data_IF_092672758385
#
_entry.id   IF_092672758385
#
_cell.length_a   1.000
_cell.length_b   1.000
_cell.length_c   1.000
_cell.angle_alpha   90.00
_cell.angle_beta   90.00
_cell.angle_gamma   90.00
#
_symmetry.space_group_name_H-M   'P 1'
#
loop_
_entity.id
_entity.type
_entity.pdbx_description
1 polymer ?
#
# COMPACT_ATOMS: atom_id res chain seq x y z
N UNK A 1 32.66 24.59 -6.35
CA UNK A 1 32.33 23.33 -6.06
C UNK A 1 30.78 23.19 -6.72
N UNK A 2 30.29 22.06 -7.72
CA UNK A 2 29.27 21.76 -7.93
C UNK A 2 28.03 21.32 -6.80
N UNK A 3 27.41 22.53 -6.41
CA UNK A 3 26.25 21.97 -5.53
C UNK A 3 25.33 21.09 -6.20
N UNK A 4 25.92 20.27 -6.60
CA UNK A 4 24.85 18.48 -6.91
C UNK A 4 24.06 18.04 -5.55
N UNK A 5 22.48 18.20 -5.86
CA UNK A 5 21.74 17.59 -5.11
C UNK A 5 21.79 15.91 -5.76
N UNK A 6 22.28 15.43 -5.03
CA UNK A 6 21.92 13.73 -5.97
C UNK A 6 21.02 13.28 -4.71
N UNK A 7 19.75 13.12 -5.63
CA UNK A 7 18.72 12.40 -5.54
C UNK A 7 18.94 10.84 -5.95
N UNK A 8 19.07 10.50 -4.62
CA UNK A 8 18.99 8.46 -4.63
C UNK A 8 17.29 7.66 -5.04
N UNK A 9 17.38 7.23 -6.24
CA UNK A 9 16.68 6.81 -6.52
C UNK A 9 16.09 5.29 -5.37
N UNK A 10 15.44 5.18 -4.61
CA UNK A 10 15.16 4.02 -3.61
C UNK A 10 15.00 2.68 -4.69
N UNK A 11 15.22 1.67 -3.92
CA UNK A 11 14.49 0.40 -4.28
C UNK A 11 13.11 0.59 -4.31
N UNK A 12 12.42 0.05 -5.79
CA UNK A 12 11.00 0.68 -5.87
C UNK A 12 10.40 -1.01 -5.44
N UNK A 13 9.23 -0.51 -4.63
CA UNK A 13 8.58 -1.94 -3.98
C UNK A 13 6.83 -1.63 -4.59
N UNK A 14 6.50 -2.65 -4.66
CA UNK A 14 5.03 -3.21 -5.73
C UNK A 14 4.20 -3.76 -4.78
N UNK A 15 3.06 -3.51 -4.06
CA UNK A 15 1.93 -4.16 -3.21
C UNK A 15 1.04 -4.56 -4.37
N UNK A 16 1.32 -6.23 -4.25
CA UNK A 16 0.96 -6.53 -5.24
C UNK A 16 0.25 -8.31 -4.94
N UNK A 17 -0.37 -8.45 -5.89
CA UNK A 17 -0.65 -10.38 -6.13
C UNK A 17 0.54 -10.84 -7.38
N UNK A 18 1.94 -11.13 -7.25
CA UNK A 18 2.61 -11.22 -8.55
C UNK A 18 1.71 -12.10 -9.39
N UNK A 19 0.87 -13.28 -9.28
CA UNK A 19 0.16 -13.86 -10.40
C UNK A 19 -0.75 -12.94 -11.04
N UNK A 20 -1.09 -12.00 -10.13
CA UNK A 20 -2.25 -11.24 -11.19
C UNK A 20 -1.70 -9.91 -11.38
N UNK A 21 -0.92 -9.06 -11.49
CA UNK A 21 -0.62 -7.82 -12.16
C UNK A 21 -0.07 -8.12 -13.50
N UNK A 22 -1.07 -7.62 -13.90
CA UNK A 22 -1.47 -7.45 -15.43
C UNK A 22 -2.68 -6.33 -15.19
N UNK A 23 -3.51 -5.48 -15.12
CA UNK A 23 -4.03 -4.65 -15.95
C UNK A 23 -2.74 -4.22 -17.32
N UNK A 24 -2.92 -4.59 -17.97
CA UNK A 24 -2.22 -4.63 -19.42
C UNK A 24 -2.00 -2.76 -19.57
N UNK A 25 -3.07 -1.86 -19.07
CA UNK A 25 -2.70 -0.69 -18.87
C UNK A 25 -1.48 -0.31 -17.88
N UNK A 26 -1.57 -0.60 -16.58
CA UNK A 26 -0.76 -0.13 -15.78
C UNK A 26 0.72 -0.58 -16.32
N UNK A 27 1.07 -1.90 -16.54
CA UNK A 27 1.94 -2.47 -17.48
C UNK A 27 2.49 -1.80 -18.73
N UNK A 28 1.87 -1.14 -19.33
CA UNK A 28 2.35 -0.30 -19.97
C UNK A 28 2.70 0.96 -20.24
N UNK A 29 1.59 1.90 -18.89
CA UNK A 29 1.99 3.21 -18.85
C UNK A 29 2.85 3.65 -17.55
N UNK A 30 3.06 2.62 -16.57
CA UNK A 30 3.93 2.61 -15.59
C UNK A 30 4.61 1.58 -15.90
N UNK A 31 5.93 2.21 -16.46
CA UNK A 31 7.30 0.69 -16.79
C UNK A 31 8.08 0.88 -15.25
N UNK A 32 7.74 0.40 -14.73
CA UNK A 32 8.71 0.29 -13.60
C UNK A 32 10.04 -0.69 -13.65
N UNK A 33 10.86 -0.30 -13.31
CA UNK A 33 12.33 -1.05 -13.17
C UNK A 33 12.06 -2.11 -12.53
N UNK A 34 13.03 -3.00 -11.86
CA UNK A 34 12.92 -4.43 -11.35
C UNK A 34 12.46 -4.02 -9.84
N UNK A 35 11.37 -3.97 -9.33
CA UNK A 35 10.64 -3.79 -7.93
C UNK A 35 10.74 -5.37 -6.72
N UNK A 36 10.99 -4.85 -6.02
CA UNK A 36 10.66 -5.70 -4.71
C UNK A 36 9.49 -6.35 -4.74
N UNK A 37 8.61 -7.56 -4.91
CA UNK A 37 7.11 -7.82 -4.87
C UNK A 37 6.77 -7.83 -3.08
N UNK A 38 5.64 -7.34 -2.93
CA UNK A 38 5.24 -7.61 -1.54
C UNK A 38 3.72 -8.00 -1.58
N UNK A 39 3.10 -8.71 -1.15
CA UNK A 39 1.69 -9.40 -1.43
C UNK A 39 0.78 -8.70 -0.86
N UNK A 40 -0.75 -8.07 -1.14
CA UNK A 40 -1.10 -7.32 -0.94
C UNK A 40 -2.32 -7.86 -1.99
N UNK A 41 -3.59 -8.23 -1.90
CA UNK A 41 -4.59 -9.21 -2.15
C UNK A 41 -5.60 -8.02 -1.98
N UNK A 42 -6.48 -7.60 -3.64
CA UNK A 42 -7.59 -6.35 -3.55
C UNK A 42 -9.12 -7.11 -4.03
N UNK A 43 -8.90 -8.53 -4.25
CA UNK A 43 -10.00 -9.62 -4.99
C UNK A 43 -10.91 -8.95 -4.26
N UNK A 44 -12.05 -9.11 -4.36
CA UNK A 44 -13.74 -8.78 -3.61
C UNK A 44 -13.60 -8.59 -2.15
N UNK A 45 -12.57 -7.12 -2.12
CA UNK A 45 -13.12 -5.78 -1.37
C UNK A 45 -13.93 -5.31 -0.81
N UNK A 46 -14.90 -5.57 0.01
CA UNK A 46 -16.33 -4.93 -0.06
C UNK A 46 -16.40 -3.44 0.02
N UNK A 47 -17.21 -2.78 0.14
CA UNK A 47 -17.22 -1.30 0.56
C UNK A 47 -17.01 -1.06 2.00
N UNK A 48 -16.69 0.03 2.47
CA UNK A 48 -16.10 0.39 3.67
C UNK A 48 -15.24 -1.16 4.42
N UNK A 49 -14.78 -2.00 3.87
CA UNK A 49 -13.60 -2.96 4.04
C UNK A 49 -11.73 -2.50 3.94
N UNK A 50 -11.53 -2.97 4.11
CA UNK A 50 -9.71 -2.87 4.53
C UNK A 50 -9.32 -4.22 4.15
N UNK A 51 -7.98 -4.18 3.67
CA UNK A 51 -6.83 -4.53 3.05
C UNK A 51 -5.46 -4.41 4.01
N UNK A 52 -4.73 -4.92 4.21
CA UNK A 52 -3.41 -5.13 4.59
C UNK A 52 -2.42 -5.79 3.89
N UNK A 53 -1.60 -5.37 3.18
CA UNK A 53 -0.31 -6.11 2.88
C UNK A 53 0.61 -7.04 3.65
N UNK A 54 1.18 -8.19 3.32
CA UNK A 54 1.97 -8.44 4.34
C UNK A 54 3.35 -7.06 4.18
N UNK A 55 3.99 -7.53 5.56
CA UNK A 55 5.34 -6.84 5.78
C UNK A 55 6.06 -6.23 4.75
N UNK A 56 6.69 -5.32 4.61
CA UNK A 56 8.02 -4.69 3.58
C UNK A 56 9.10 -4.69 4.24
N UNK A 57 9.86 -4.70 4.08
CA UNK A 57 11.40 -4.56 4.44
C UNK A 57 12.09 -2.94 3.66
N UNK A 58 11.93 -1.94 4.01
CA UNK A 58 12.68 -0.60 3.15
C UNK A 58 13.98 -0.81 2.97
N UNK A 59 14.65 -1.67 3.99
CA UNK A 59 16.16 -1.79 3.22
C UNK A 59 16.92 -0.69 4.69
N UNK A 60 17.89 -1.25 5.23
CA UNK A 60 19.20 -0.34 5.72
C UNK A 60 19.12 1.21 5.08
N UNK A 61 19.19 1.13 4.19
CA UNK A 61 19.62 2.42 3.09
C UNK A 61 17.88 3.06 2.78
N UNK A 62 17.21 2.49 3.40
CA UNK A 62 15.59 3.12 2.71
C UNK A 62 15.62 4.56 2.15
N UNK A 63 15.07 4.87 1.11
CA UNK A 63 14.68 6.33 0.82
C UNK A 63 13.96 7.31 1.94
N UNK A 64 14.23 8.66 2.26
CA UNK A 64 13.54 9.23 3.46
C UNK A 64 12.06 9.64 3.09
N UNK A 65 11.57 9.92 1.76
CA UNK A 65 10.51 9.64 0.90
C UNK A 65 9.90 8.91 -0.08
N UNK A 66 9.28 8.22 -0.05
CA UNK A 66 8.83 7.22 -1.22
C UNK A 66 7.26 8.14 -1.62
N UNK A 67 6.93 8.19 -2.78
CA UNK A 67 5.54 8.73 -3.98
C UNK A 67 4.32 6.85 -3.80
N UNK A 68 3.56 7.60 -3.76
CA UNK A 68 2.71 5.91 -3.58
C UNK A 68 1.39 6.22 -4.70
N UNK A 69 2.37 4.99 -5.95
CA UNK A 69 0.92 5.30 -7.17
C UNK A 69 0.03 4.27 -6.76
N UNK A 70 -1.30 4.13 -7.10
CA UNK A 70 -2.48 3.60 -6.40
C UNK A 70 -2.97 3.14 -8.57
N UNK A 71 -3.09 1.92 -8.41
CA UNK A 71 -3.57 1.29 -9.83
C UNK A 71 -4.65 0.15 -9.20
N UNK A 72 -5.70 0.32 -9.67
CA UNK A 72 -7.35 -0.78 -9.61
C UNK A 72 -8.00 -1.30 -10.77
N UNK A 73 -7.87 -2.61 -11.00
CA UNK A 73 -8.96 -2.98 -11.77
C UNK A 73 -10.05 -3.06 -11.29
N UNK A 74 -10.93 -2.51 -12.14
CA UNK A 74 -12.18 -2.72 -11.82
C UNK A 74 -13.47 -3.48 -13.20
N UNK A 75 -12.03 -4.58 -13.67
CA UNK A 75 -13.35 -4.84 -14.82
C UNK A 75 -14.12 -5.72 -14.60
N UNK A 76 -15.48 -5.58 -14.73
CA UNK A 76 -16.35 -6.49 -14.58
C UNK A 76 -16.93 -5.84 -13.46
N UNK A 77 -16.38 -4.71 -12.80
CA UNK A 77 -17.59 -4.27 -11.45
C UNK A 77 -17.82 -2.99 -12.26
N UNK A 78 -18.64 -2.13 -10.92
CA UNK A 78 -19.34 -1.32 -11.39
C UNK A 78 -19.29 -0.47 -9.86
N UNK A 79 -17.72 0.83 -10.14
CA UNK A 79 -17.22 1.49 -9.73
C UNK A 79 -18.53 2.51 -9.20
N UNK A 80 -18.41 3.32 -8.32
CA UNK A 80 -19.38 4.41 -8.00
C UNK A 80 -18.53 5.53 -8.21
N UNK A 81 -18.70 6.87 -9.63
CA UNK A 81 -17.99 7.52 -9.09
C UNK A 81 -17.55 8.79 -7.82
N UNK A 82 -16.86 8.97 -7.46
CA UNK A 82 -16.85 9.92 -5.85
C UNK A 82 -16.44 9.51 -4.86
N UNK A 83 -15.98 7.78 -4.94
CA UNK A 83 -15.99 7.10 -3.78
C UNK A 83 -14.43 7.14 -3.80
N UNK A 84 -13.98 6.87 -2.78
CA UNK A 84 -12.28 6.87 -2.72
C UNK A 84 -11.91 5.96 -2.06
N UNK A 85 -10.80 4.73 -2.47
CA UNK A 85 -9.33 3.97 -1.74
C UNK A 85 -8.88 4.84 -1.14
N UNK A 86 -8.65 5.05 0.37
CA UNK A 86 -7.84 5.42 1.12
C UNK A 86 -6.23 4.25 1.36
N UNK A 87 -5.34 4.79 1.55
CA UNK A 87 -4.19 4.67 1.61
C UNK A 87 -3.33 4.97 2.82
N UNK A 88 -3.01 3.97 3.91
CA UNK A 88 -2.14 4.41 5.11
C UNK A 88 -0.86 3.40 4.70
N UNK A 89 0.30 4.24 5.96
CA UNK A 89 0.87 3.41 6.58
C UNK A 89 0.87 2.89 7.88
N UNK A 90 1.45 1.44 7.80
CA UNK A 90 1.21 1.01 9.12
C UNK A 90 2.79 0.49 9.65
N UNK A 91 3.48 1.47 10.47
CA UNK A 91 4.57 1.30 10.43
C UNK A 91 4.87 -0.32 11.26
N UNK A 92 6.11 -0.33 11.43
CA UNK A 92 6.15 -1.82 11.86
C UNK A 92 8.01 -1.56 13.18
N UNK A 93 7.93 -1.87 13.91
CA UNK A 93 9.70 -1.94 14.39
C UNK A 93 10.28 -3.00 14.54
N UNK A 94 10.14 -4.23 13.57
CA UNK A 94 10.51 -5.64 13.93
C UNK A 94 10.20 -6.12 12.17
N UNK A 95 10.98 -6.98 11.71
CA UNK A 95 11.15 -7.93 10.54
C UNK A 95 10.36 -8.65 10.36
N UNK A 96 10.03 -9.76 11.62
CA UNK A 96 9.19 -10.73 11.74
C UNK A 96 7.80 -10.57 11.16
N UNK A 97 6.75 -11.14 10.79
CA UNK A 97 5.99 -10.63 10.38
C UNK A 97 5.03 -10.27 11.49
N UNK A 98 4.84 -11.03 12.22
CA UNK A 98 3.54 -10.73 13.27
C UNK A 98 3.91 -9.87 14.84
N UNK A 99 5.85 -9.87 14.58
CA UNK A 99 6.32 -8.97 15.68
C UNK A 99 6.16 -7.61 15.23
N UNK A 100 5.99 -6.52 16.46
CA UNK A 100 6.21 -5.10 16.43
C UNK A 100 5.25 -4.25 15.88
N UNK A 101 4.35 -4.65 14.99
CA UNK A 101 3.00 -4.25 14.38
C UNK A 101 2.25 -2.95 14.78
N UNK A 102 1.45 -1.92 14.18
CA UNK A 102 0.55 -1.03 15.04
C UNK A 102 -0.92 -2.33 15.48
N UNK A 103 -0.88 -2.13 16.70
CA UNK A 103 -2.14 -3.12 17.33
C UNK A 103 -1.50 -4.49 17.47
N UNK A 104 -0.68 -4.58 17.37
CA UNK A 104 -0.76 -6.00 17.26
C UNK A 104 -0.94 -7.39 15.73
N UNK A 105 -1.10 -6.44 15.28
CA UNK A 105 -1.18 -7.26 13.59
C UNK A 105 -0.66 -8.19 12.93
N UNK A 106 -1.02 -9.34 12.48
CA UNK A 106 -0.60 -10.35 11.35
C UNK A 106 0.77 -9.85 10.88
N UNK A 107 0.95 -8.89 10.25
CA UNK A 107 1.44 -8.82 9.62
C UNK A 107 1.80 -9.65 7.83
N UNK A 108 1.03 -10.21 7.70
CA UNK A 108 0.31 -10.74 6.86
C UNK A 108 -0.75 -10.14 5.69
N UNK A 109 -0.67 -10.56 4.72
CA UNK A 109 -1.71 -10.13 3.62
C UNK A 109 -2.87 -10.97 4.16
N UNK A 110 -3.91 -9.85 4.57
CA UNK A 110 -4.69 -10.04 4.96
C UNK A 110 -6.21 -9.37 4.81
N UNK A 111 -7.27 -9.59 5.32
CA UNK A 111 -8.67 -8.31 5.73
C UNK A 111 -7.84 -7.89 6.86
N UNK A 112 -8.03 -6.51 6.97
CA UNK A 112 -7.56 -5.44 7.76
C UNK A 112 -8.60 -4.88 9.01
N UNK A 113 -8.44 -5.01 9.85
CA UNK A 113 -6.90 -5.90 10.79
C UNK A 113 -6.92 -7.12 11.02
N UNK A 114 -6.30 -7.56 10.83
CA UNK A 114 -6.07 -9.09 11.29
C UNK A 114 -4.95 -9.53 12.45
N UNK A 115 -5.28 -10.50 13.20
CA UNK A 115 -4.05 -10.61 13.99
C UNK A 115 -4.04 -9.92 15.34
N UNK A 116 -4.94 -9.20 15.62
CA UNK A 116 -4.35 -7.58 16.29
C UNK A 116 -4.81 -8.27 17.86
N UNK A 117 -3.98 -7.75 18.78
CA UNK A 117 -4.41 -7.46 20.10
C UNK A 117 -5.61 -7.57 21.03
N UNK A 118 -5.68 -6.25 20.42
CA UNK A 118 -7.01 -5.97 20.54
C UNK A 118 -8.34 -6.33 19.93
N UNK A 119 -9.10 -7.87 20.77
CA UNK A 119 -10.32 -8.36 20.34
C UNK A 119 -11.35 -7.02 19.99
N UNK A 120 -11.72 -7.04 18.33
CA UNK A 120 -12.61 -6.34 18.20
C UNK A 120 -12.42 -4.72 17.96
N UNK A 121 -10.75 -4.71 17.48
CA UNK A 121 -10.78 -3.46 16.83
C UNK A 121 -11.45 -3.50 15.77
N UNK A 122 -12.16 -1.97 15.50
CA UNK A 122 -12.37 -1.75 14.00
C UNK A 122 -11.79 -0.95 13.32
N UNK A 123 -11.72 -0.69 11.72
CA UNK A 123 -10.99 -0.40 10.89
C UNK A 123 -10.43 0.89 11.22
N UNK A 124 -11.60 1.59 11.64
CA UNK A 124 -11.46 3.08 11.89
C UNK A 124 -10.71 3.56 13.16
N UNK A 125 -10.54 2.66 13.76
CA UNK A 125 -9.29 3.03 14.90
C UNK A 125 -8.37 2.46 14.76
N UNK A 126 -8.16 1.44 13.90
CA UNK A 126 -6.55 0.67 13.33
C UNK A 126 -6.08 1.98 12.50
N UNK A 127 -6.58 2.24 11.76
CA UNK A 127 -6.22 3.49 10.60
C UNK A 127 -5.68 4.97 11.62
N UNK A 128 -5.87 5.10 12.61
CA UNK A 128 -5.86 6.24 13.38
C UNK A 128 -4.33 5.96 13.88
N UNK A 129 -3.72 4.94 13.94
CA UNK A 129 -2.48 4.73 14.75
C UNK A 129 -1.80 4.55 13.07
N UNK A 130 -1.96 4.45 11.95
CA UNK A 130 -1.17 4.59 11.24
C UNK A 130 -0.92 5.92 10.20
N UNK A 131 -0.59 5.97 9.10
CA UNK A 131 -0.10 7.53 8.46
C UNK A 131 -0.67 7.24 7.40
N UNK A 132 -1.50 8.19 7.38
CA UNK A 132 -2.69 8.40 5.93
C UNK A 132 -1.39 9.22 4.71
N UNK A 133 -1.78 8.15 3.61
CA UNK A 133 -0.73 8.59 2.62
C UNK A 133 -2.10 9.40 1.81
N UNK A 134 -2.60 9.18 1.00
CA UNK A 134 -3.95 9.49 0.40
C UNK A 134 -4.89 9.02 0.31
N UNK A 135 -5.43 9.25 -0.93
CA UNK A 135 -6.76 8.47 -1.95
C UNK A 135 -6.80 8.69 -3.26
N UNK A 136 -7.41 7.34 -3.84
CA UNK A 136 -7.62 7.13 -5.23
C UNK A 136 -8.82 7.88 -5.13
N UNK A 137 -9.05 8.90 -5.98
CA UNK A 137 -10.67 8.99 -6.16
C UNK A 137 -11.30 7.97 -7.32
N UNK A 138 -12.27 7.15 -6.97
CA UNK A 138 -12.57 6.64 -7.94
C UNK A 138 -13.70 6.69 -9.27
N UNK A 139 -13.73 6.53 -10.18
CA UNK A 139 -14.80 7.15 -11.44
C UNK A 139 -15.59 6.03 -11.73
N UNK A 140 -16.73 6.30 -12.64
CA UNK A 140 -17.68 5.45 -12.87
C UNK A 140 -16.76 4.39 -14.18
N UNK A 141 -15.74 4.79 -14.21
CA UNK A 141 -15.16 3.81 -14.98
C UNK A 141 -14.96 2.19 -14.72
N UNK A 142 -15.56 1.20 -15.59
CA UNK A 142 -15.16 -0.12 -14.74
C UNK A 142 -13.89 -0.65 -15.49
N UNK A 143 -13.02 -0.05 -15.94
CA UNK A 143 -11.64 -0.40 -16.26
C UNK A 143 -10.48 -0.11 -15.26
N UNK A 144 -9.03 -0.25 -15.81
CA UNK A 144 -8.12 -0.09 -14.70
C UNK A 144 -7.89 1.17 -14.37
N UNK A 145 -8.18 2.06 -13.31
CA UNK A 145 -7.85 3.72 -12.63
C UNK A 145 -6.37 3.31 -11.73
N UNK A 146 -5.64 4.59 -12.72
CA UNK A 146 -4.23 4.59 -12.23
C UNK A 146 -4.38 6.42 -11.95
N UNK A 147 -3.69 6.31 -10.31
CA UNK A 147 -3.24 7.52 -10.06
C UNK A 147 -2.56 7.74 -9.29
N UNK A 148 -1.52 9.07 -8.86
CA UNK A 148 -1.11 9.02 -8.29
C UNK A 148 -1.66 9.38 -6.27
N UNK A 149 -1.26 8.72 -5.51
CA UNK A 149 -2.00 8.69 -4.25
C UNK A 149 -1.72 9.55 -3.46
N UNK A 150 -0.48 9.76 -3.05
CA UNK A 150 0.76 11.19 -2.69
C UNK A 150 1.90 10.41 -2.29
N UNK A 151 2.53 10.71 -0.69
CA UNK A 151 3.56 10.64 -0.43
C UNK A 151 3.81 10.53 1.23
N UNK A 152 4.40 9.81 1.62
CA UNK A 152 5.04 9.67 2.63
C UNK A 152 6.34 9.26 3.45
N UNK A 153 6.49 9.68 4.38
CA UNK A 153 8.22 9.50 4.73
C UNK A 153 8.07 8.43 5.85
N UNK A 154 8.26 7.18 5.88
CA UNK A 154 8.35 6.37 6.52
C UNK A 154 9.04 6.58 7.92
N UNK A 155 8.59 6.05 9.37
CA UNK A 155 8.95 6.28 10.20
C UNK A 155 10.31 5.02 10.82
N UNK A 156 10.26 4.25 10.42
CA UNK A 156 10.80 2.73 10.61
C UNK A 156 11.34 2.27 9.51
N UNK A 157 12.43 1.12 9.26
CA UNK A 157 12.34 0.01 8.37
C UNK A 157 11.52 -0.67 7.71
N UNK A 158 10.48 -1.04 8.54
CA UNK A 158 9.23 -2.05 8.37
C UNK A 158 8.04 -1.24 8.67
N UNK A 159 7.12 -1.69 7.78
CA UNK A 159 5.77 -1.82 7.52
C UNK A 159 4.90 -2.47 6.71
N UNK A 160 3.34 -1.83 6.51
CA UNK A 160 2.59 -2.63 5.43
C UNK A 160 1.85 -1.01 4.89
N UNK A 161 1.38 -1.54 3.61
CA UNK A 161 0.30 -0.52 3.17
C UNK A 161 -1.29 -0.90 3.54
N UNK A 162 -2.03 -0.28 4.03
CA UNK A 162 -2.90 -0.64 4.38
C UNK A 162 -4.04 0.34 3.05
#
# INVERSE_FOLDING_TARGET
>A
MANEVLQKVGTQIRFCVAASLSPADAATNWTIGTPTDVALTLSAVANAAARQSAKVDLGATRAAKYELLGCVDFTGETPTAGNTIDYYWAPSTHATAANGNVAGNSGVDAACPDGCTTTGITIAEFVKQCTFIGQLVVTDDGTVQCGIVGTFCPTGRYGQLI
#
